data_IF_988108411035
#
_entry.id   IF_988108411035
#
_cell.length_a   1.000
_cell.length_b   1.000
_cell.length_c   1.000
_cell.angle_alpha   90.00
_cell.angle_beta   90.00
_cell.angle_gamma   90.00
#
_symmetry.space_group_name_H-M   'P 1'
#
loop_
_entity.id
_entity.type
_entity.pdbx_description
1 polymer ?
#
# COMPACT_ATOMS: atom_id res chain seq x y z
N UNK A 1 43.42 32.31 -32.63
CA UNK A 1 42.23 32.21 -31.75
C UNK A 1 41.25 32.25 -33.27
N UNK A 2 40.39 31.18 -33.71
CA UNK A 2 39.18 31.38 -34.57
C UNK A 2 38.36 30.91 -33.90
N UNK A 3 36.95 32.37 -34.04
CA UNK A 3 35.98 32.80 -33.46
C UNK A 3 34.63 32.00 -33.52
N UNK A 4 34.64 31.00 -33.69
CA UNK A 4 33.38 30.35 -33.59
C UNK A 4 32.16 30.59 -34.04
N UNK A 5 31.47 30.24 -35.22
CA UNK A 5 30.83 30.90 -35.36
C UNK A 5 29.40 30.35 -34.80
N UNK A 6 28.31 31.23 -34.55
CA UNK A 6 26.95 31.26 -33.53
C UNK A 6 26.28 30.53 -34.42
N UNK A 7 25.43 29.39 -33.96
CA UNK A 7 25.01 28.02 -34.18
C UNK A 7 23.15 28.87 -34.04
N UNK A 8 22.99 29.43 -34.96
CA UNK A 8 21.62 30.11 -34.90
C UNK A 8 20.67 28.16 -34.98
N UNK A 9 19.84 28.23 -33.69
CA UNK A 9 18.81 26.97 -33.70
C UNK A 9 17.57 28.06 -32.87
N UNK A 10 16.42 27.42 -33.53
CA UNK A 10 15.55 28.35 -33.84
C UNK A 10 14.43 27.79 -33.21
N UNK A 11 14.35 28.31 -32.20
CA UNK A 11 13.47 28.24 -30.77
C UNK A 11 12.25 27.54 -31.32
N UNK A 12 11.71 26.28 -31.49
CA UNK A 12 10.55 25.51 -31.87
C UNK A 12 9.57 26.17 -31.14
N UNK A 13 8.88 26.78 -31.45
CA UNK A 13 7.93 27.46 -31.63
C UNK A 13 6.68 25.98 -30.78
N UNK A 14 6.70 26.21 -29.09
CA UNK A 14 5.67 25.08 -28.66
C UNK A 14 4.22 25.52 -28.95
N UNK A 15 3.93 25.20 -29.62
CA UNK A 15 2.19 24.99 -30.57
C UNK A 15 1.48 24.41 -29.05
N UNK A 16 0.83 25.27 -28.68
CA UNK A 16 -0.03 24.84 -27.04
C UNK A 16 -0.85 24.08 -27.78
N UNK A 17 -0.94 22.63 -27.11
CA UNK A 17 -1.74 21.53 -28.15
C UNK A 17 -3.27 21.47 -27.22
N UNK A 18 -4.50 21.91 -27.49
CA UNK A 18 -5.56 21.73 -27.40
C UNK A 18 -5.65 20.84 -26.47
N UNK A 19 -6.46 20.36 -25.36
CA UNK A 19 -6.52 19.21 -24.72
C UNK A 19 -7.44 18.67 -26.02
N UNK A 20 -6.88 17.23 -25.65
CA UNK A 20 -7.38 16.19 -26.41
C UNK A 20 -8.99 15.92 -25.97
N UNK A 21 -9.50 16.45 -26.66
CA UNK A 21 -11.17 15.52 -26.09
C UNK A 21 -11.16 14.16 -26.22
N UNK A 22 -11.48 13.40 -25.50
CA UNK A 22 -11.53 11.93 -25.55
C UNK A 22 -13.02 11.19 -24.83
N UNK A 23 -13.74 12.11 -25.55
CA UNK A 23 -15.22 11.45 -24.88
C UNK A 23 -15.69 12.54 -26.01
N UNK A 24 -16.99 12.16 -26.76
CA UNK A 24 -18.47 12.85 -27.30
C UNK A 24 -19.13 12.06 -27.44
N UNK A 25 -19.86 12.32 -26.52
CA UNK A 25 -21.32 12.51 -26.31
C UNK A 25 -21.78 13.24 -27.38
N UNK A 26 -22.63 13.20 -28.57
CA UNK A 26 -22.57 14.19 -29.80
C UNK A 26 -23.49 15.08 -28.99
N UNK A 27 -24.11 14.84 -27.64
CA UNK A 27 -25.03 16.21 -27.23
C UNK A 27 -23.97 17.15 -26.67
N UNK A 28 -22.70 16.96 -25.79
CA UNK A 28 -22.18 17.29 -25.05
C UNK A 28 -21.39 18.84 -25.38
N UNK A 29 -21.85 19.82 -24.94
CA UNK A 29 -21.31 21.22 -25.07
C UNK A 29 -20.22 21.32 -25.65
N UNK A 30 -20.15 22.20 -26.57
CA UNK A 30 -18.67 22.80 -27.30
C UNK A 30 -18.03 23.81 -26.12
N UNK A 31 -17.12 24.04 -26.10
CA UNK A 31 -16.00 24.98 -24.86
C UNK A 31 -16.72 26.38 -25.37
N UNK A 32 -17.32 27.38 -26.62
CA UNK A 32 -17.74 28.08 -26.81
C UNK A 32 -19.39 28.08 -25.75
N UNK A 33 -20.47 26.99 -26.26
CA UNK A 33 -21.65 27.08 -25.33
C UNK A 33 -21.18 26.77 -23.96
N UNK A 34 -20.33 25.83 -23.55
CA UNK A 34 -19.86 25.60 -22.07
C UNK A 34 -19.47 27.18 -21.11
N UNK A 35 -19.11 28.11 -21.89
CA UNK A 35 -18.62 29.60 -21.59
C UNK A 35 -20.13 30.39 -21.46
N UNK A 36 -20.78 30.24 -21.88
CA UNK A 36 -21.99 30.90 -21.96
C UNK A 36 -22.86 30.24 -20.81
N UNK A 37 -23.36 28.76 -20.70
CA UNK A 37 -23.97 28.41 -19.52
C UNK A 37 -23.67 28.64 -18.43
N UNK A 38 -25.09 29.20 -17.51
CA UNK A 38 -25.19 29.55 -16.20
C UNK A 38 -24.45 28.29 -15.13
N UNK A 39 -23.52 29.20 -14.39
CA UNK A 39 -22.56 28.51 -13.81
C UNK A 39 -23.15 28.15 -12.31
N UNK A 40 -23.53 26.59 -11.64
CA UNK A 40 -24.44 26.26 -10.57
C UNK A 40 -22.71 25.83 -9.45
N UNK A 41 -23.47 25.57 -8.08
CA UNK A 41 -22.16 24.87 -7.74
C UNK A 41 -22.63 23.32 -6.89
N UNK A 42 -23.81 23.13 -7.21
CA UNK A 42 -24.30 21.89 -7.05
C UNK A 42 -25.67 21.32 -7.74
N UNK A 43 -25.81 20.28 -7.75
CA UNK A 43 -27.47 19.65 -8.58
C UNK A 43 -27.43 18.51 -8.06
N UNK A 44 -28.80 18.03 -7.99
CA UNK A 44 -29.95 16.94 -7.81
C UNK A 44 -30.21 15.85 -8.71
N UNK A 45 -29.76 14.45 -8.24
CA UNK A 45 -30.13 13.60 -9.20
C UNK A 45 -31.33 12.27 -8.36
N UNK A 46 -32.31 12.25 -8.71
CA UNK A 46 -33.36 10.99 -8.21
C UNK A 46 -33.19 9.67 -8.65
N UNK A 47 -32.54 9.19 -7.97
CA UNK A 47 -32.60 7.34 -8.86
C UNK A 47 -34.44 6.80 -8.66
N UNK A 48 -34.32 5.62 -9.38
CA UNK A 48 -35.61 5.05 -9.16
C UNK A 48 -36.37 5.10 -8.23
N UNK A 49 -36.05 4.51 -7.11
CA UNK A 49 -36.87 4.89 -5.60
C UNK A 49 -36.94 6.08 -4.89
N UNK A 50 -36.41 7.21 -5.82
CA UNK A 50 -36.69 8.65 -5.42
C UNK A 50 -36.00 9.17 -4.19
N UNK A 51 -34.56 8.50 -4.21
CA UNK A 51 -33.96 9.09 -3.45
C UNK A 51 -32.94 10.08 -4.29
N UNK A 52 -33.10 11.54 -3.39
CA UNK A 52 -32.21 12.18 -4.18
C UNK A 52 -30.92 12.86 -3.33
N UNK A 53 -29.74 12.67 -4.85
CA UNK A 53 -28.49 12.75 -4.24
C UNK A 53 -28.68 14.09 -4.38
N UNK A 54 -27.41 15.36 -3.70
CA UNK A 54 -27.06 16.66 -4.14
C UNK A 54 -25.65 16.22 -4.44
N UNK A 55 -25.11 16.83 -5.72
CA UNK A 55 -23.62 16.38 -5.77
C UNK A 55 -23.29 18.24 -5.59
N UNK A 56 -22.17 18.12 -5.35
CA UNK A 56 -21.15 19.77 -5.13
C UNK A 56 -20.03 19.55 -6.02
N UNK A 57 -19.48 20.68 -6.22
CA UNK A 57 -18.44 20.90 -6.48
C UNK A 57 -17.14 20.38 -5.83
N UNK A 58 -16.25 19.32 -6.14
CA UNK A 58 -14.94 18.88 -5.34
C UNK A 58 -15.75 17.18 -5.06
N UNK A 59 -16.74 16.67 -5.12
CA UNK A 59 -17.20 15.24 -4.52
C UNK A 59 -16.68 14.83 -5.75
N UNK A 60 -16.25 13.82 -5.24
CA UNK A 60 -16.13 12.20 -5.72
C UNK A 60 -17.52 11.78 -6.48
N UNK A 61 -18.08 11.08 -7.32
CA UNK A 61 -19.46 10.82 -8.29
C UNK A 61 -18.76 9.04 -8.94
N UNK A 62 -19.97 8.25 -8.44
CA UNK A 62 -20.23 7.09 -9.71
C UNK A 62 -21.14 7.54 -10.91
N UNK A 63 -20.43 7.09 -11.85
CA UNK A 63 -21.11 7.38 -12.93
C UNK A 63 -21.34 5.79 -13.85
N UNK A 64 -22.65 5.86 -13.92
CA UNK A 64 -23.13 4.45 -15.00
C UNK A 64 -22.03 4.13 -15.89
N UNK A 65 -21.99 3.04 -16.44
CA UNK A 65 -21.15 2.16 -17.68
C UNK A 65 -21.84 2.61 -18.64
N UNK A 66 -21.04 2.85 -19.76
CA UNK A 66 -21.81 2.31 -21.16
C UNK A 66 -22.46 1.67 -21.39
N UNK A 67 -23.46 1.31 -21.78
CA UNK A 67 -24.86 0.56 -22.43
C UNK A 67 -25.09 -0.64 -21.27
N UNK A 68 -25.01 0.33 -20.05
CA UNK A 68 -26.21 -0.65 -18.83
C UNK A 68 -27.04 0.48 -18.86
N UNK A 69 -28.10 -0.39 -18.46
CA UNK A 69 -29.08 0.27 -17.98
C UNK A 69 -29.84 0.36 -16.89
N UNK A 70 -29.73 1.50 -16.31
CA UNK A 70 -30.90 1.29 -14.40
C UNK A 70 -31.53 0.39 -13.77
N UNK A 71 -31.02 0.04 -12.76
CA UNK A 71 -31.67 -1.05 -12.53
C UNK A 71 -30.81 -2.11 -12.44
N UNK A 72 -29.78 -2.21 -13.77
CA UNK A 72 -28.91 -3.79 -13.42
C UNK A 72 -28.04 -3.87 -12.11
N UNK A 73 -28.42 -4.57 -11.45
CA UNK A 73 -26.79 -4.94 -10.47
C UNK A 73 -25.23 -5.14 -11.17
N UNK A 74 -25.02 -3.92 -10.81
CA UNK A 74 -23.20 -3.44 -10.82
C UNK A 74 -22.42 -3.45 -9.80
N UNK A 75 -21.32 -4.49 -9.61
CA UNK A 75 -20.72 -4.37 -8.85
C UNK A 75 -19.66 -2.99 -8.46
N UNK A 76 -19.78 -2.29 -6.92
CA UNK A 76 -19.70 -0.97 -6.69
C UNK A 76 -17.92 -0.65 -7.60
N UNK A 77 -17.23 -1.79 -7.57
CA UNK A 77 -16.34 -1.35 -8.39
C UNK A 77 -15.80 -1.37 -9.78
N UNK A 78 -16.92 -1.48 -10.59
CA UNK A 78 -17.21 -1.59 -12.03
C UNK A 78 -17.69 -0.42 -12.64
N UNK A 79 -18.43 0.69 -11.38
CA UNK A 79 -18.96 1.88 -11.82
C UNK A 79 -17.60 2.93 -12.73
N UNK A 80 -17.60 3.70 -12.94
CA UNK A 80 -16.66 4.71 -13.34
C UNK A 80 -16.86 5.75 -12.44
N UNK A 81 -15.36 6.38 -12.12
CA UNK A 81 -15.48 7.07 -10.86
C UNK A 81 -15.07 8.35 -11.60
N UNK A 82 -15.49 9.56 -11.44
CA UNK A 82 -14.88 11.00 -11.38
C UNK A 82 -15.19 11.97 -10.02
N UNK A 83 -14.31 13.14 -10.72
CA UNK A 83 -14.65 14.84 -9.57
C UNK A 83 -15.36 15.44 -10.58
N UNK A 84 -15.68 15.66 -10.07
CA UNK A 84 -16.81 17.19 -10.22
C UNK A 84 -15.68 18.61 -10.22
N UNK A 85 -15.64 18.80 -11.29
CA UNK A 85 -14.91 20.21 -11.56
C UNK A 85 -15.95 21.44 -11.51
N UNK A 86 -16.83 21.11 -12.63
CA UNK A 86 -17.72 22.37 -12.56
C UNK A 86 -19.28 21.94 -13.53
N UNK A 87 -20.28 22.93 -13.02
CA UNK A 87 -21.61 22.31 -12.93
C UNK A 87 -22.21 23.56 -13.71
N UNK A 88 -23.01 23.35 -14.87
CA UNK A 88 -23.24 24.05 -15.52
C UNK A 88 -25.14 23.95 -16.41
N UNK A 89 -25.93 24.26 -16.32
CA UNK A 89 -26.98 24.66 -17.11
C UNK A 89 -27.42 25.28 -18.18
N UNK A 90 -27.76 24.64 -19.21
CA UNK A 90 -28.79 25.95 -20.79
C UNK A 90 -29.73 26.20 -20.05
N UNK A 91 -30.81 25.14 -19.18
CA UNK A 91 -32.04 25.30 -19.00
C UNK A 91 -32.33 24.48 -17.40
N UNK A 92 -33.03 24.38 -16.74
CA UNK A 92 -33.74 24.09 -15.88
C UNK A 92 -33.83 22.21 -15.65
N UNK A 93 -34.12 21.77 -17.18
CA UNK A 93 -33.48 20.39 -17.15
C UNK A 93 -32.22 20.02 -17.81
N UNK A 94 -31.26 20.85 -18.79
CA UNK A 94 -30.42 20.41 -19.21
C UNK A 94 -28.82 21.09 -18.62
N UNK A 95 -28.97 20.03 -17.72
CA UNK A 95 -27.54 20.04 -16.38
C UNK A 95 -26.66 19.56 -17.35
N UNK A 96 -25.53 19.70 -17.21
CA UNK A 96 -24.22 19.11 -17.61
C UNK A 96 -22.98 19.70 -16.72
N UNK A 97 -22.00 18.43 -16.56
CA UNK A 97 -20.67 18.42 -15.89
C UNK A 97 -19.75 18.03 -16.36
N UNK A 98 -18.38 19.13 -16.03
CA UNK A 98 -17.26 18.74 -15.95
C UNK A 98 -16.60 18.11 -15.28
N UNK A 99 -16.21 17.26 -15.60
CA UNK A 99 -15.96 16.18 -14.50
C UNK A 99 -14.14 15.60 -15.28
N UNK A 100 -13.26 15.34 -13.90
CA UNK A 100 -11.90 14.88 -14.08
C UNK A 100 -12.20 12.88 -13.95
N UNK A 101 -11.95 12.47 -15.16
CA UNK A 101 -12.00 10.57 -14.73
C UNK A 101 -10.90 10.22 -14.29
N UNK A 102 -11.31 8.98 -13.25
CA UNK A 102 -10.53 8.11 -12.43
C UNK A 102 -10.44 6.80 -13.22
N UNK A 103 -9.37 6.73 -13.60
CA UNK A 103 -9.15 5.51 -14.44
C UNK A 103 -9.31 4.20 -13.45
N UNK A 104 -9.98 2.67 -14.02
CA UNK A 104 -9.33 1.85 -13.49
C UNK A 104 -7.88 0.98 -13.99
N UNK A 105 -7.28 0.01 -12.82
CA UNK A 105 -5.71 -0.23 -13.42
C UNK A 105 -6.20 -0.93 -14.76
N UNK A 106 -7.53 -1.36 -15.03
CA UNK A 106 -7.54 -2.27 -16.11
C UNK A 106 -7.23 -1.15 -17.83
N UNK A 107 -8.22 0.28 -17.59
CA UNK A 107 -7.83 1.00 -18.58
C UNK A 107 -6.60 1.74 -18.08
N UNK A 108 -6.03 1.83 -17.44
CA UNK A 108 -4.80 2.62 -17.04
C UNK A 108 -3.30 1.58 -18.07
N UNK A 109 -3.87 0.44 -18.04
CA UNK A 109 -3.11 -0.49 -18.17
C UNK A 109 -2.62 -0.07 -20.05
N UNK A 110 -4.36 0.02 -20.55
CA UNK A 110 -4.41 0.59 -22.42
C UNK A 110 -3.81 1.79 -22.43
N UNK A 111 -3.23 2.51 -21.43
CA UNK A 111 -3.03 4.40 -21.59
C UNK A 111 -0.95 3.87 -21.70
N UNK A 112 -0.77 3.66 -20.35
CA UNK A 112 0.65 3.07 -20.32
C UNK A 112 0.99 1.63 -20.86
N UNK A 113 1.96 0.98 -21.38
CA UNK A 113 1.87 -0.71 -21.71
C UNK A 113 3.08 -0.94 -20.55
N UNK A 114 4.06 -0.31 -19.93
CA UNK A 114 4.53 -0.94 -18.73
C UNK A 114 4.00 -1.31 -17.77
N UNK A 115 2.76 -0.72 -17.44
CA UNK A 115 1.71 -0.34 -16.43
C UNK A 115 1.52 -1.98 -16.01
N UNK A 116 0.86 -2.84 -15.07
CA UNK A 116 0.49 -3.54 -14.18
C UNK A 116 -0.54 -3.95 -13.54
N UNK A 117 -1.45 -3.62 -14.50
CA UNK A 117 -3.05 -3.51 -13.89
C UNK A 117 -3.22 -4.71 -12.40
N UNK A 118 -2.52 -6.22 -12.42
CA UNK A 118 -2.39 -7.02 -11.36
C UNK A 118 -1.81 -6.38 -10.46
N UNK A 119 -0.96 -5.25 -9.79
CA UNK A 119 -0.54 -4.85 -8.99
C UNK A 119 -1.89 -3.98 -8.29
N UNK A 120 -3.00 -3.69 -8.82
CA UNK A 120 -3.65 -3.13 -8.25
C UNK A 120 -5.12 -3.72 -7.21
N UNK A 121 -5.55 -2.84 -5.90
CA UNK A 121 -6.35 -3.47 -5.86
C UNK A 121 -8.01 -3.36 -7.06
N UNK A 122 -8.99 -4.03 -6.50
CA UNK A 122 -10.17 -4.04 -7.04
C UNK A 122 -10.86 -2.24 -7.35
N UNK A 123 -10.67 -1.96 -6.42
CA UNK A 123 -10.97 -0.67 -5.74
C UNK A 123 -10.18 0.82 -5.83
N UNK A 124 -9.26 0.47 -6.41
CA UNK A 124 -8.02 1.29 -6.67
C UNK A 124 -8.26 1.66 -8.22
N UNK A 125 -8.10 3.30 -7.92
CA UNK A 125 -8.50 4.34 -9.17
C UNK A 125 -7.18 4.95 -9.35
N UNK A 126 -6.78 5.26 -10.92
CA UNK A 126 -5.11 6.62 -11.22
C UNK A 126 -6.47 7.52 -11.33
N UNK A 127 -6.00 8.41 -10.77
CA UNK A 127 -5.92 9.95 -10.89
C UNK A 127 -5.99 10.75 -11.96
N UNK A 128 -6.57 11.07 -13.44
CA UNK A 128 -5.84 11.55 -14.76
C UNK A 128 -5.62 12.95 -14.27
N UNK A 129 -5.33 13.45 -15.78
CA UNK A 129 -5.59 14.70 -16.52
C UNK A 129 -7.00 14.94 -17.09
N UNK A 130 -7.52 14.08 -17.44
CA UNK A 130 -8.34 14.03 -18.38
C UNK A 130 -9.95 14.24 -18.01
N UNK A 131 -10.01 15.70 -18.77
CA UNK A 131 -11.17 16.37 -18.64
C UNK A 131 -12.76 15.89 -19.72
N UNK A 132 -13.47 15.74 -19.16
CA UNK A 132 -14.69 15.72 -20.24
C UNK A 132 -16.05 16.41 -19.55
N UNK A 133 -16.82 16.46 -20.35
CA UNK A 133 -18.30 17.01 -20.27
C UNK A 133 -19.80 15.87 -20.24
N UNK A 134 -19.82 15.75 -18.99
CA UNK A 134 -21.32 14.55 -18.98
C UNK A 134 -22.66 15.24 -18.49
N UNK A 135 -23.47 14.55 -19.23
CA UNK A 135 -25.19 14.79 -18.51
C UNK A 135 -25.31 14.48 -17.05
N UNK A 136 -25.85 15.57 -16.16
CA UNK A 136 -26.29 15.32 -14.52
C UNK A 136 -26.62 13.51 -14.68
N UNK A 137 -28.06 13.59 -15.69
CA UNK A 137 -28.14 11.87 -15.90
C UNK A 137 -28.04 10.95 -15.41
N UNK A 138 -26.07 10.98 -16.10
CA UNK A 138 -25.32 9.01 -15.79
C UNK A 138 -24.87 9.08 -14.77
N UNK A 139 -24.94 10.41 -13.38
CA UNK A 139 -24.63 9.88 -12.27
C UNK A 139 -25.59 9.02 -11.13
N UNK A 140 -24.98 8.40 -10.52
CA UNK A 140 -25.83 6.91 -9.64
C UNK A 140 -25.65 7.73 -8.19
N UNK A 141 -24.28 7.94 -8.21
CA UNK A 141 -24.23 8.42 -6.45
C UNK A 141 -22.81 8.96 -5.84
N UNK A 142 -22.79 9.42 -4.85
CA UNK A 142 -21.31 9.62 -4.51
C UNK A 142 -20.49 8.50 -3.99
N UNK A 143 -19.28 9.09 -4.10
CA UNK A 143 -18.18 8.21 -3.33
C UNK A 143 -17.45 8.41 -2.99
N UNK A 144 -16.85 8.17 -1.57
CA UNK A 144 -15.30 8.45 -1.04
C UNK A 144 -14.31 8.01 -1.90
N UNK A 145 -13.39 8.75 -1.97
CA UNK A 145 -12.26 8.36 -3.02
C UNK A 145 -10.87 8.87 -2.18
N UNK A 146 -10.15 7.90 -1.33
CA UNK A 146 -8.72 8.19 -0.18
C UNK A 146 -7.50 8.03 -1.00
N UNK A 147 -7.23 9.07 -0.65
CA UNK A 147 -5.52 9.04 -1.31
C UNK A 147 -4.82 8.06 -0.73
N UNK A 148 -4.01 7.71 -0.83
CA UNK A 148 -3.17 6.33 -0.68
C UNK A 148 -1.64 6.70 -0.67
N UNK A 149 -0.84 7.14 0.61
CA UNK A 149 0.44 7.36 0.20
C UNK A 149 1.15 6.30 0.67
N UNK A 150 1.73 5.82 -0.21
CA UNK A 150 2.60 4.39 0.10
C UNK A 150 3.83 4.65 1.14
N UNK A 151 4.51 5.91 1.29
CA UNK A 151 5.42 6.79 2.29
C UNK A 151 4.92 7.23 3.53
N UNK A 152 3.26 7.43 3.51
CA UNK A 152 2.96 7.99 4.94
C UNK A 152 3.00 6.66 5.60
N UNK A 153 3.73 6.78 6.63
CA UNK A 153 3.40 5.99 7.91
C UNK A 153 2.56 5.98 8.74
N UNK A 154 1.52 7.28 8.72
CA UNK A 154 0.37 7.68 9.49
C UNK A 154 -1.03 7.90 8.24
N UNK A 155 -0.36 6.83 7.54
CA UNK A 155 -2.00 6.51 6.13
C UNK A 155 -2.74 6.48 7.02
N UNK A 156 -4.25 6.85 6.66
CA UNK A 156 -5.70 6.82 7.69
C UNK A 156 -5.57 4.90 6.83
N UNK A 157 -6.55 4.57 7.53
CA UNK A 157 -6.90 2.88 7.53
C UNK A 157 -8.12 3.42 5.91
N UNK A 158 -7.92 2.38 4.98
CA UNK A 158 -8.82 2.02 4.20
C UNK A 158 -9.12 0.72 3.80
N UNK A 159 -10.48 0.61 3.64
CA UNK A 159 -11.19 -0.30 3.95
C UNK A 159 -11.07 -1.47 2.64
N UNK A 160 -11.82 -2.16 2.57
CA UNK A 160 -11.10 -3.63 1.22
C UNK A 160 -12.43 -3.11 0.26
N UNK A 161 -13.41 -2.47 0.04
CA UNK A 161 -14.33 -2.03 -0.48
C UNK A 161 -14.53 -0.63 -0.90
N UNK A 162 -13.34 0.54 -0.27
CA UNK A 162 -13.38 1.64 -0.39
C UNK A 162 -12.46 1.76 -1.34
N UNK A 163 -12.83 2.90 -2.39
CA UNK A 163 -12.55 3.60 -3.68
C UNK A 163 -10.68 4.72 -2.92
N UNK A 164 -9.78 4.12 -3.53
CA UNK A 164 -8.53 4.61 -3.36
C UNK A 164 -7.71 5.14 -4.49
N UNK A 165 -6.92 5.66 -4.50
CA UNK A 165 -5.95 6.38 -5.77
C UNK A 165 -4.62 6.43 -4.92
N UNK A 166 -3.60 5.99 -5.11
CA UNK A 166 -2.11 5.81 -5.15
C UNK A 166 -1.18 6.85 -6.16
N UNK A 167 -1.86 6.28 -7.70
CA UNK A 167 -1.07 6.40 -9.25
C UNK A 167 -1.90 8.27 -9.38
N UNK A 168 -1.40 9.08 -10.42
CA UNK A 168 -1.70 9.74 -11.13
C UNK A 168 -1.38 9.35 -12.98
N UNK A 169 -2.30 9.39 -13.97
CA UNK A 169 -2.08 8.72 -15.06
C UNK A 169 -2.09 9.87 -16.36
N UNK A 170 -1.49 10.55 -16.45
CA UNK A 170 -1.26 11.64 -17.84
C UNK A 170 -1.62 11.12 -18.92
N UNK A 171 -2.77 11.24 -19.71
CA UNK A 171 -3.11 10.83 -20.57
C UNK A 171 -2.79 11.12 -21.79
N UNK A 172 -2.33 12.90 -21.60
CA UNK A 172 -1.43 13.44 -22.85
C UNK A 172 -0.18 12.29 -23.16
N UNK A 173 0.51 12.37 -21.87
CA UNK A 173 2.37 11.93 -22.17
C UNK A 173 2.14 9.86 -22.18
N UNK A 174 0.89 9.83 -22.09
CA UNK A 174 0.92 8.10 -21.66
C UNK A 174 1.61 7.91 -20.59
N UNK A 175 2.13 8.14 -19.49
CA UNK A 175 2.26 8.25 -18.62
C UNK A 175 1.84 7.86 -16.78
N UNK A 176 2.01 7.10 -15.99
CA UNK A 176 1.40 6.45 -15.09
C UNK A 176 2.59 7.28 -13.96
N UNK A 177 2.49 7.80 -12.60
CA UNK A 177 3.12 8.56 -11.82
C UNK A 177 2.70 8.44 -10.65
N UNK A 178 3.07 8.45 -9.10
CA UNK A 178 4.55 7.83 -9.19
C UNK A 178 5.14 6.44 -9.81
N UNK A 179 6.55 6.23 -10.17
CA UNK A 179 6.70 4.82 -10.36
C UNK A 179 6.64 4.23 -8.67
N UNK A 180 5.54 2.76 -9.34
CA UNK A 180 5.29 2.24 -7.34
C UNK A 180 6.90 1.83 -6.70
N UNK A 181 6.85 2.11 -5.74
CA UNK A 181 8.36 2.26 -4.84
C UNK A 181 7.72 1.14 -3.66
N UNK A 182 8.29 0.23 -4.35
CA UNK A 182 8.10 -1.19 -3.10
C UNK A 182 9.25 -1.45 -2.90
N UNK A 183 10.08 -1.55 -1.56
CA UNK A 183 11.19 -2.37 -1.00
C UNK A 183 10.83 -2.75 0.14
N UNK A 184 10.68 -4.29 0.22
CA UNK A 184 10.55 -5.07 1.22
C UNK A 184 12.32 -4.89 1.86
N UNK A 185 12.71 -4.59 3.62
CA UNK A 185 13.36 -5.08 3.94
C UNK A 185 15.18 -5.70 3.50
N UNK A 186 14.28 -6.86 3.62
CA UNK A 186 15.05 -8.38 3.11
C UNK A 186 15.40 -8.06 1.42
N UNK A 187 14.52 -7.64 0.54
CA UNK A 187 14.73 -8.52 -1.07
C UNK A 187 14.75 -6.77 -1.97
N UNK A 188 14.10 -5.90 -0.87
CA UNK A 188 14.04 -4.88 -1.93
C UNK A 188 12.95 -4.61 -2.82
N UNK A 189 12.47 -5.47 -2.90
CA UNK A 189 11.44 -5.40 -3.76
C UNK A 189 9.69 -6.39 -3.21
N UNK A 190 9.01 -5.44 -3.71
CA UNK A 190 7.31 -5.38 -2.87
C UNK A 190 7.06 -6.99 -1.76
N UNK A 191 6.40 -6.08 -0.88
CA UNK A 191 5.83 -7.42 0.01
C UNK A 191 5.47 -8.21 -0.43
N UNK A 192 6.04 -9.21 -0.93
CA UNK A 192 5.61 -10.36 -1.55
C UNK A 192 4.35 -11.42 -0.59
N UNK A 193 3.21 -11.99 -0.84
CA UNK A 193 1.97 -12.56 -0.07
C UNK A 193 2.99 -13.79 0.38
N UNK A 194 4.16 -14.47 -0.48
CA UNK A 194 5.26 -15.20 -0.15
C UNK A 194 6.10 -14.67 1.27
N UNK A 195 6.22 -13.39 1.39
CA UNK A 195 7.08 -12.72 2.19
C UNK A 195 6.37 -12.44 3.61
N UNK A 196 5.10 -13.06 3.29
CA UNK A 196 4.07 -12.43 4.24
C UNK A 196 3.84 -13.80 5.12
N UNK A 197 3.28 -15.03 4.03
CA UNK A 197 2.96 -16.42 4.67
C UNK A 197 3.75 -17.34 4.54
N UNK A 198 5.30 -16.72 3.98
CA UNK A 198 6.29 -18.14 4.29
C UNK A 198 7.10 -17.46 5.52
N UNK A 199 6.68 -17.63 6.53
CA UNK A 199 7.51 -17.47 8.02
C UNK A 199 9.11 -18.56 7.56
N UNK A 200 9.71 -17.74 6.71
CA UNK A 200 11.13 -18.93 6.79
C UNK A 200 11.93 -18.39 8.10
N UNK A 201 11.82 -19.32 8.97
CA UNK A 201 12.46 -19.29 10.31
C UNK A 201 13.84 -18.40 10.91
N UNK A 202 14.17 -17.67 9.55
CA UNK A 202 15.15 -16.98 9.87
C UNK A 202 14.50 -15.36 10.17
N UNK A 203 13.38 -15.18 9.93
CA UNK A 203 13.05 -13.99 10.05
C UNK A 203 12.46 -13.61 11.08
N UNK A 204 12.22 -14.47 12.33
CA UNK A 204 11.69 -14.49 13.60
C UNK A 204 12.04 -13.94 15.04
N UNK A 205 13.78 -14.23 13.98
CA UNK A 205 14.77 -14.15 15.33
C UNK A 205 15.46 -12.93 15.70
N UNK A 206 15.20 -11.97 14.88
CA UNK A 206 15.33 -10.37 15.65
C UNK A 206 14.25 -9.28 15.50
N UNK A 207 12.77 -9.79 16.44
CA UNK A 207 11.78 -9.06 16.63
C UNK A 207 12.35 -7.79 17.37
N UNK A 208 13.02 -7.82 18.26
CA UNK A 208 13.47 -7.03 19.49
C UNK A 208 14.47 -5.69 18.36
N UNK A 209 15.20 -6.12 16.91
CA UNK A 209 15.76 -4.88 16.03
C UNK A 209 14.65 -4.13 15.78
N UNK A 210 13.39 -4.57 15.23
CA UNK A 210 12.12 -3.32 15.37
C UNK A 210 12.04 -2.75 16.60
N UNK A 211 12.11 -3.14 17.28
CA UNK A 211 12.43 -2.39 18.50
C UNK A 211 13.30 -1.66 18.59
N UNK A 212 14.43 -1.86 18.40
CA UNK A 212 15.70 -1.16 18.32
C UNK A 212 16.09 -0.68 17.33
N UNK A 213 15.33 0.15 16.52
CA UNK A 213 15.35 1.25 15.35
C UNK A 213 14.75 2.23 15.34
N UNK A 214 14.51 3.27 14.68
CA UNK A 214 13.73 4.03 15.10
C UNK A 214 12.63 4.28 14.06
N UNK A 215 11.26 4.48 14.14
CA UNK A 215 10.03 3.62 12.98
C UNK A 215 9.98 4.49 12.58
N UNK A 216 10.89 6.33 12.13
CA UNK A 216 10.53 6.92 11.00
C UNK A 216 12.00 7.31 10.16
N UNK A 217 12.76 6.90 10.80
CA UNK A 217 14.35 6.86 10.40
C UNK A 217 14.71 5.69 9.69
N UNK A 218 14.57 4.40 10.28
CA UNK A 218 14.84 2.78 10.24
C UNK A 218 16.45 3.55 10.68
N UNK A 219 16.84 4.20 11.47
CA UNK A 219 18.35 4.49 12.15
C UNK A 219 18.32 3.70 13.83
N UNK A 220 19.35 2.85 13.95
CA UNK A 220 19.77 2.15 15.18
C UNK A 220 19.40 3.15 16.28
N UNK A 221 18.35 2.92 17.01
CA UNK A 221 18.39 3.75 18.71
C UNK A 221 19.11 4.15 19.32
N UNK A 222 19.30 5.44 19.48
CA UNK A 222 20.46 5.86 20.64
C UNK A 222 19.62 5.31 21.90
N UNK A 223 20.34 4.57 22.73
CA UNK A 223 20.19 4.59 23.97
C UNK A 223 21.03 4.91 24.73
N UNK A 224 20.44 5.52 25.86
CA UNK A 224 20.95 6.14 26.69
C UNK A 224 22.01 5.07 27.52
N UNK A 225 23.39 4.67 27.07
CA UNK A 225 24.16 4.34 27.63
C UNK A 225 24.54 4.45 28.75
N UNK A 226 24.22 3.23 30.10
CA UNK A 226 24.61 3.70 31.29
C UNK A 226 26.13 3.57 31.61
N UNK A 227 26.73 5.08 31.12
CA UNK A 227 28.04 5.26 30.61
C UNK A 227 28.59 5.24 32.34
N UNK A 228 28.32 4.44 33.14
CA UNK A 228 28.74 4.30 35.05
C UNK A 228 29.08 3.20 35.31
N UNK A 229 29.26 2.63 33.95
CA UNK A 229 30.56 0.92 34.34
C UNK A 229 31.58 0.56 33.76
N UNK A 230 32.31 1.43 32.34
CA UNK A 230 33.53 1.32 32.57
C UNK A 230 34.42 2.42 32.69
N UNK A 231 34.14 2.73 34.09
CA UNK A 231 35.75 3.22 34.56
C UNK A 231 36.53 1.96 34.94
N UNK A 232 37.47 1.07 34.29
CA UNK A 232 38.10 -0.24 34.17
C UNK A 232 39.27 0.72 34.19
N UNK A 233 40.66 0.19 34.90
CA UNK A 233 42.15 0.57 34.63
C UNK A 233 42.74 0.34 33.18
N UNK A 234 43.26 1.48 32.10
CA UNK A 234 43.49 1.24 31.31
C UNK A 234 44.59 0.07 31.01
N UNK A 235 43.81 -0.75 30.15
CA UNK A 235 44.76 -2.23 29.75
C UNK A 235 45.16 -1.53 28.49
N UNK A 236 46.54 -2.48 28.24
CA UNK A 236 47.47 -1.91 27.24
C UNK A 236 47.31 -2.06 25.70
N UNK A 237 47.92 -0.76 25.13
CA UNK A 237 47.20 -0.92 23.63
C UNK A 237 47.29 -1.75 22.68
N UNK A 238 46.63 -2.65 22.00
CA UNK A 238 47.25 -3.64 21.07
C UNK A 238 46.54 -2.95 19.01
N UNK A 239 46.94 -3.30 19.24
CA UNK A 239 47.18 -3.04 17.37
C UNK A 239 45.58 -3.06 16.78
N UNK A 240 45.42 -2.12 16.10
CA UNK A 240 43.69 -2.88 15.59
C UNK A 240 43.80 -3.07 13.86
N UNK A 241 42.99 -4.67 14.01
CA UNK A 241 42.08 -4.78 13.13
C UNK A 241 40.88 -4.65 12.98
N UNK A 242 40.16 -4.01 11.78
CA UNK A 242 38.56 -3.94 11.36
C UNK A 242 37.65 -3.84 12.90
N UNK A 243 37.71 -3.14 13.45
CA UNK A 243 37.00 -3.20 14.94
C UNK A 243 35.12 -3.46 14.18
N UNK A 244 35.19 -4.66 14.35
CA UNK A 244 33.17 -4.63 14.54
C UNK A 244 32.77 -3.77 15.45
N UNK A 245 31.60 -3.06 14.70
CA UNK A 245 30.87 -2.27 15.39
C UNK A 245 30.49 -2.93 16.62
N UNK A 246 30.63 -2.59 18.14
CA UNK A 246 30.21 -3.46 19.52
C UNK A 246 28.48 -3.85 19.68
N UNK A 247 28.00 -4.54 19.15
CA UNK A 247 26.44 -4.67 19.60
C UNK A 247 26.11 -3.95 20.85
N UNK A 248 25.44 -3.24 20.74
CA UNK A 248 25.09 -2.59 22.06
C UNK A 248 24.44 -4.18 23.40
N UNK A 249 25.02 -4.21 24.61
CA UNK A 249 24.23 -5.64 24.99
C UNK A 249 23.30 -5.31 25.34
N UNK A 250 22.02 -6.10 25.43
CA UNK A 250 20.90 -5.90 25.42
C UNK A 250 20.36 -5.67 26.87
N UNK A 251 20.99 -6.32 28.01
CA UNK A 251 20.94 -6.60 29.59
C UNK A 251 20.22 -5.81 30.46
N UNK A 252 20.18 -4.07 29.82
CA UNK A 252 19.76 -3.33 30.46
C UNK A 252 18.18 -2.84 29.79
N UNK A 253 17.50 -3.74 29.00
CA UNK A 253 16.39 -3.47 28.23
C UNK A 253 15.26 -4.22 28.63
N UNK A 254 15.59 -5.37 29.60
CA UNK A 254 14.42 -6.26 29.99
C UNK A 254 13.72 -5.93 30.94
N UNK A 255 13.97 -5.13 31.94
CA UNK A 255 13.10 -4.11 33.19
C UNK A 255 12.77 -3.39 32.17
N UNK A 256 12.85 -2.34 31.59
CA UNK A 256 11.97 -1.47 30.53
C UNK A 256 11.05 -1.86 30.14
N UNK A 257 11.18 -2.99 28.83
CA UNK A 257 9.68 -3.87 28.58
C UNK A 257 9.01 -3.99 29.12
N UNK A 258 9.26 -4.67 30.37
CA UNK A 258 8.34 -5.40 31.16
C UNK A 258 7.63 -4.59 32.03
N UNK A 259 7.94 -3.46 32.02
CA UNK A 259 7.04 -1.82 32.33
C UNK A 259 6.47 -1.65 31.35
N UNK A 260 6.69 -2.24 30.10
CA UNK A 260 5.72 -1.78 29.24
C UNK A 260 4.43 -2.62 28.92
N UNK A 261 3.03 -2.22 28.43
CA UNK A 261 1.67 -3.18 28.43
C UNK A 261 2.20 -4.53 27.32
N UNK A 262 2.06 -5.69 27.35
CA UNK A 262 2.13 -6.83 26.84
C UNK A 262 2.02 -6.34 24.61
N UNK A 263 1.14 -6.24 25.53
CA UNK A 263 0.01 -5.94 23.64
C UNK A 263 0.89 -4.91 22.71
N UNK A 264 1.52 -3.60 23.29
CA UNK A 264 1.96 -2.66 22.82
C UNK A 264 3.35 -3.58 22.67
N UNK A 265 3.91 -3.65 22.93
CA UNK A 265 5.32 -4.58 22.68
C UNK A 265 4.95 -5.74 21.95
N UNK A 266 4.40 -6.41 21.55
CA UNK A 266 3.72 -7.86 20.25
C UNK A 266 3.57 -6.13 18.98
N UNK A 267 3.07 -5.50 19.29
CA UNK A 267 2.22 -4.63 18.28
C UNK A 267 3.90 -3.99 18.21
N UNK A 268 4.29 -3.54 18.31
CA UNK A 268 5.49 -2.76 18.12
C UNK A 268 6.40 -3.82 17.57
N UNK A 269 6.81 -4.83 17.65
CA UNK A 269 7.57 -6.00 17.54
C UNK A 269 7.18 -6.79 16.00
N UNK A 270 5.71 -6.39 15.36
CA UNK A 270 4.93 -6.80 14.35
C UNK A 270 5.99 -6.03 13.21
N UNK A 271 6.17 -7.16 11.99
CA UNK A 271 6.55 -6.79 10.53
C UNK A 271 5.18 -5.49 10.33
N UNK A 272 5.51 -4.92 9.32
CA UNK A 272 4.91 -3.86 8.71
C UNK A 272 3.97 -4.79 7.75
N UNK A 273 2.99 -4.64 7.51
CA UNK A 273 2.24 -5.62 6.72
C UNK A 273 1.52 -4.62 6.03
N UNK A 274 0.92 -4.10 4.64
CA UNK A 274 0.17 -3.55 3.88
C UNK A 274 -1.17 -4.53 2.88
N UNK A 275 -1.98 -4.59 2.74
CA UNK A 275 -3.10 -4.98 2.29
C UNK A 275 -3.21 -5.90 2.43
N UNK A 276 -4.13 -7.28 2.02
CA UNK A 276 -5.27 -8.37 2.08
C UNK A 276 -6.07 -8.50 3.09
N UNK A 277 -5.92 -9.24 4.04
CA UNK A 277 -6.91 -8.83 5.18
C UNK A 277 -7.50 -8.45 6.20
N UNK A 278 -6.35 -6.94 6.11
CA UNK A 278 -6.26 -5.93 6.84
C UNK A 278 -6.18 -4.99 5.94
N UNK A 279 -7.03 -4.89 4.80
CA UNK A 279 -7.22 -3.72 4.31
C UNK A 279 -5.99 -3.15 3.05
N UNK A 280 -6.20 -2.47 2.67
CA UNK A 280 -5.23 -1.46 1.78
C UNK A 280 -4.20 -0.83 2.39
N UNK A 281 -4.42 -0.32 3.53
CA UNK A 281 -2.78 0.37 4.07
C UNK A 281 -2.52 -0.92 5.17
N UNK A 282 -3.22 -1.80 5.34
CA UNK A 282 -2.81 -2.59 6.21
C UNK A 282 -2.48 -2.18 7.97
N UNK A 283 -1.49 -2.94 8.52
CA UNK A 283 -1.17 -2.82 9.59
C UNK A 283 -0.54 -1.55 10.01
N UNK A 284 0.13 -1.12 8.89
CA UNK A 284 1.70 -0.15 9.25
C UNK A 284 0.67 1.09 10.31
N UNK A 285 0.13 1.95 10.56
CA UNK A 285 -0.51 2.92 11.52
C UNK A 285 -0.07 2.84 12.76
N UNK A 286 -0.88 1.24 13.02
CA UNK A 286 -0.66 1.09 14.56
C UNK A 286 0.37 0.44 14.94
N UNK A 287 1.13 -0.68 13.64
CA UNK A 287 2.78 -0.88 14.40
C UNK A 287 3.94 0.38 14.14
N UNK A 288 3.49 1.24 13.57
CA UNK A 288 4.47 2.71 13.67
C UNK A 288 3.89 3.24 15.22
N UNK A 289 2.46 3.55 15.30
CA UNK A 289 2.44 4.35 16.35
C UNK A 289 2.92 3.37 17.75
N UNK A 290 2.60 2.16 17.56
CA UNK A 290 3.31 1.18 19.29
C UNK A 290 4.87 1.28 18.92
N UNK A 291 5.54 1.54 18.28
CA UNK A 291 6.92 1.60 18.18
C UNK A 291 7.31 2.86 18.48
N UNK A 292 6.46 4.11 18.21
CA UNK A 292 6.79 5.07 18.85
C UNK A 292 6.82 5.48 19.99
N UNK A 293 5.63 4.84 20.71
CA UNK A 293 5.98 4.33 21.88
C UNK A 293 6.54 4.00 22.69
N UNK A 294 7.30 2.46 22.30
CA UNK A 294 8.17 2.18 23.01
C UNK A 294 9.29 2.96 22.54
N UNK A 295 9.81 3.18 21.76
CA UNK A 295 10.67 4.21 21.38
C UNK A 295 11.12 5.10 22.40
N UNK A 296 9.88 5.94 22.66
CA UNK A 296 9.61 7.00 23.28
C UNK A 296 10.10 6.04 25.06
N UNK A 297 9.59 5.33 25.16
CA UNK A 297 10.20 4.50 26.87
C UNK A 297 11.28 4.55 26.90
N UNK A 298 11.37 3.75 25.90
CA UNK A 298 13.41 3.29 26.05
C UNK A 298 14.33 4.10 25.98
N UNK A 299 13.75 5.38 25.09
CA UNK A 299 14.82 6.98 25.20
C UNK A 299 14.54 7.77 26.97
N UNK A 300 13.63 8.03 27.24
CA UNK A 300 13.18 8.35 28.12
C UNK A 300 13.34 7.64 30.16
N UNK A 301 13.87 6.53 29.45
CA UNK A 301 13.65 5.26 30.75
C UNK A 301 12.77 5.05 31.74
N UNK A 302 11.55 5.94 31.25
CA UNK A 302 10.25 5.77 32.44
C UNK A 302 9.13 4.99 31.25
N UNK A 303 7.81 4.66 31.63
CA UNK A 303 6.86 3.90 31.44
C UNK A 303 6.00 5.01 30.25
N UNK A 304 5.44 4.70 29.54
CA UNK A 304 5.02 5.82 28.91
C UNK A 304 3.42 6.28 29.30
N UNK A 305 3.40 6.89 30.06
CA UNK A 305 2.00 7.27 30.38
C UNK A 305 1.04 8.12 29.66
N UNK A 306 -0.27 7.64 29.77
CA UNK A 306 -0.96 7.53 28.65
C UNK A 306 -0.76 6.71 26.59
N UNK A 307 0.01 6.40 26.48
CA UNK A 307 0.19 5.54 25.19
C UNK A 307 -1.33 5.06 24.66
N UNK A 308 -2.34 5.22 25.52
CA UNK A 308 -3.33 4.61 24.58
C UNK A 308 -4.21 5.79 23.89
N UNK A 309 -3.98 6.63 24.13
CA UNK A 309 -4.13 8.05 23.28
C UNK A 309 -3.26 8.42 22.07
N UNK A 310 -2.43 7.92 21.96
CA UNK A 310 -1.47 7.83 21.31
C UNK A 310 -1.42 6.75 20.03
N UNK A 311 -2.11 5.71 20.48
CA UNK A 311 -2.79 4.46 19.27
C UNK A 311 -3.74 5.08 18.64
N UNK A 312 -4.10 4.28 17.37
CA UNK A 312 -5.23 4.40 16.33
C UNK A 312 -6.41 3.98 17.26
N UNK A 313 -7.47 4.12 17.14
CA UNK A 313 -8.63 3.51 17.51
C UNK A 313 -8.67 2.33 17.49
N UNK A 314 -8.93 1.48 18.02
CA UNK A 314 -8.91 -0.40 17.28
C UNK A 314 -7.85 -0.73 16.83
N UNK A 315 -7.11 -0.34 17.10
CA UNK A 315 -4.94 -1.06 16.57
C UNK A 315 -5.27 -2.23 16.80
N UNK A 316 -5.65 -2.91 17.57
CA UNK A 316 -5.84 -4.45 18.17
C UNK A 316 -6.60 -5.33 16.86
N UNK A 317 -7.42 -4.67 16.34
CA UNK A 317 -8.48 -5.68 14.88
C UNK A 317 -7.69 -5.16 13.92
N UNK A 318 -6.03 -4.79 13.78
CA UNK A 318 -5.66 -4.58 12.61
C UNK A 318 -4.44 -5.35 12.81
N UNK A 319 -3.96 -6.22 13.97
CA UNK A 319 -3.30 -7.35 13.61
C UNK A 319 -3.78 -8.26 13.62
N UNK A 320 -2.80 -9.02 12.65
CA UNK A 320 -2.92 -10.50 11.92
C UNK A 320 -3.36 -11.55 12.93
N UNK A 321 -4.01 -12.04 12.73
CA UNK A 321 -5.01 -13.22 13.70
C UNK A 321 -4.27 -14.62 13.83
N UNK A 322 -3.82 -14.55 14.93
CA UNK A 322 -2.90 -15.65 15.53
C UNK A 322 -1.31 -15.26 15.81
N UNK A 323 -1.16 -14.05 16.06
CA UNK A 323 0.22 -12.94 16.49
C UNK A 323 -0.50 -13.38 18.14
N UNK A 324 -1.45 -13.37 18.93
CA UNK A 324 -1.64 -12.89 20.33
C UNK A 324 -1.69 -14.30 20.63
N UNK A 325 -1.53 -15.09 20.19
CA UNK A 325 -1.13 -16.38 20.92
C UNK A 325 0.29 -17.09 21.24
N UNK A 326 1.30 -16.20 20.33
CA UNK A 326 2.62 -16.68 20.43
C UNK A 326 3.56 -16.12 21.57
N UNK A 327 3.70 -16.10 22.82
CA UNK A 327 4.58 -15.19 23.82
C UNK A 327 6.12 -15.12 23.37
N UNK A 328 6.05 -13.47 23.05
CA UNK A 328 7.60 -13.36 22.96
C UNK A 328 8.15 -13.34 24.22
N UNK A 329 8.69 -14.65 23.96
CA UNK A 329 9.82 -15.00 24.96
C UNK A 329 11.28 -14.56 25.06
N UNK A 330 11.39 -12.74 25.75
CA UNK A 330 12.10 -12.41 25.74
C UNK A 330 13.33 -12.82 26.86
N UNK A 331 14.01 -13.66 25.73
CA UNK A 331 15.16 -14.94 26.28
C UNK A 331 15.95 -14.46 27.68
N UNK A 332 15.44 -15.32 28.51
CA UNK A 332 16.52 -14.69 29.62
C UNK A 332 17.64 -15.77 29.00
N UNK A 333 19.22 -14.80 28.98
CA UNK A 333 20.17 -14.73 28.36
C UNK A 333 20.41 -15.41 29.37
N UNK A 334 20.51 -17.04 29.67
CA UNK A 334 21.59 -17.62 30.90
C UNK A 334 22.73 -17.53 30.50
N UNK A 335 23.26 -16.91 31.75
CA UNK A 335 24.82 -16.97 31.28
C UNK A 335 25.44 -18.58 31.43
N UNK A 336 25.46 -18.74 30.61
CA UNK A 336 26.06 -20.07 30.42
C UNK A 336 27.00 -20.29 29.18
N UNK A 337 28.73 -19.78 29.88
CA UNK A 337 29.54 -20.30 29.15
C UNK A 337 29.52 -21.24 28.13
N UNK A 338 28.84 -21.54 26.90
CA UNK A 338 29.51 -22.86 26.24
C UNK A 338 29.80 -22.31 24.77
N UNK A 339 31.17 -22.99 24.41
CA UNK A 339 32.09 -23.05 23.44
C UNK A 339 31.38 -23.77 22.70
N UNK A 340 30.60 -23.66 21.13
CA UNK A 340 30.07 -24.55 20.58
C UNK A 340 31.12 -24.04 19.18
N UNK A 341 31.90 -25.17 18.36
CA UNK A 341 32.35 -24.91 17.11
C UNK A 341 31.15 -26.09 16.27
N UNK A 342 31.06 -25.71 15.07
CA UNK A 342 30.46 -26.17 14.50
C UNK A 342 31.13 -27.10 13.05
N UNK A 343 31.04 -28.71 13.38
CA UNK A 343 31.74 -29.51 11.79
C UNK A 343 30.32 -29.76 11.25
N UNK A 344 30.05 -28.72 10.37
CA UNK A 344 29.42 -29.47 9.08
C UNK A 344 30.44 -30.65 8.13
N UNK A 345 29.49 -31.96 8.34
CA UNK A 345 29.51 -33.22 7.56
C UNK A 345 28.46 -32.84 6.24
N UNK A 346 28.85 -32.54 5.05
CA UNK A 346 27.48 -32.89 4.49
C UNK A 346 28.53 -34.37 3.19
N UNK A 347 27.41 -34.89 3.27
CA UNK A 347 27.19 -36.20 2.05
C UNK A 347 26.40 -36.30 1.35
N UNK A 348 27.49 -36.41 0.50
CA UNK A 348 26.69 -36.10 -1.11
C UNK A 348 25.63 -37.85 -0.89
N UNK A 349 24.73 -37.73 -1.62
CA UNK A 349 24.18 -39.24 -1.80
C UNK A 349 23.80 -39.52 -3.30
N UNK A 350 23.46 -40.08 -4.10
CA UNK A 350 22.83 -39.97 -5.62
C UNK A 350 22.19 -41.06 -5.44
N UNK A 351 20.94 -40.62 -6.85
CA UNK A 351 20.61 -41.70 -7.70
C UNK A 351 19.71 -43.25 -7.17
N UNK A 352 18.58 -43.17 -7.23
CA UNK A 352 17.60 -44.62 -7.55
C UNK A 352 16.43 -44.47 -8.40
N UNK A 353 16.56 -44.78 -9.32
CA UNK A 353 15.44 -45.36 -10.13
C UNK A 353 15.14 -46.46 -10.26
N UNK A 354 13.62 -46.78 -9.66
CA UNK A 354 12.26 -47.82 -11.01
C UNK A 354 11.20 -47.72 -10.45
N UNK A 355 10.66 -48.35 -11.78
CA UNK A 355 9.02 -48.12 -11.64
C UNK A 355 8.57 -49.73 -10.51
N UNK A 356 7.16 -49.89 -10.06
CA UNK A 356 6.51 -50.64 -10.56
C UNK A 356 5.37 -50.27 -9.91
N UNK A 357 3.93 -50.64 -10.50
CA UNK A 357 2.73 -50.39 -9.60
C UNK A 357 1.77 -51.05 -9.32
N UNK A 358 0.29 -50.87 -8.79
CA UNK A 358 -0.64 -51.69 -8.10
C UNK A 358 -2.14 -51.18 -8.68
N UNK A 359 -2.76 -51.86 -9.17
CA UNK A 359 -4.09 -51.71 -9.35
C UNK A 359 -4.90 -51.91 -7.97
N UNK A 360 -5.71 -50.93 -7.73
CA UNK A 360 -6.81 -50.88 -6.40
C UNK A 360 -7.80 -50.61 -7.29
N UNK A 361 -8.99 -51.07 -6.81
CA UNK A 361 -10.69 -50.74 -7.19
C UNK A 361 -11.32 -50.57 -6.52
N UNK A 362 -12.05 -49.28 -6.29
CA UNK A 362 -12.43 -48.95 -5.61
C UNK A 362 -13.11 -47.64 -6.14
N UNK A 363 -14.56 -47.53 -6.33
CA UNK A 363 -15.97 -47.08 -6.84
C UNK A 363 -16.14 -45.97 -5.57
N UNK A 364 -15.51 -44.75 -6.86
CA UNK A 364 -16.00 -43.50 -5.83
C UNK A 364 -17.37 -42.41 -6.74
N UNK A 365 -17.75 -41.20 -5.61
CA UNK A 365 -18.92 -40.87 -5.87
C UNK A 365 -18.60 -39.71 -7.04
N UNK A 366 -19.21 -39.77 -8.14
CA UNK A 366 -18.82 -38.55 -9.50
C UNK A 366 -19.05 -37.15 -8.83
N UNK A 367 -17.83 -36.65 -8.33
CA UNK A 367 -17.66 -34.80 -8.07
C UNK A 367 -17.51 -34.85 -9.60
N UNK A 368 -18.33 -33.91 -9.97
CA UNK A 368 -17.55 -32.86 -11.35
C UNK A 368 -16.71 -32.00 -10.77
N UNK A 369 -15.65 -32.21 -10.53
CA UNK A 369 -14.22 -31.06 -10.49
C UNK A 369 -14.28 -30.51 -11.88
N UNK A 370 -15.00 -28.56 -11.67
CA UNK A 370 -14.22 -28.18 -13.27
C UNK A 370 -12.86 -27.57 -12.88
N UNK A 371 -12.19 -28.31 -13.12
CA UNK A 371 -10.80 -27.90 -13.25
C UNK A 371 -10.31 -26.62 -14.57
N UNK A 372 -10.44 -25.46 -13.99
CA UNK A 372 -10.42 -24.28 -14.74
C UNK A 372 -8.32 -24.69 -15.28
N UNK A 373 -7.81 -24.58 -15.95
CA UNK A 373 -6.76 -24.31 -16.43
C UNK A 373 -6.28 -22.53 -16.93
N UNK A 374 -5.19 -21.90 -16.38
CA UNK A 374 -4.17 -20.97 -16.57
C UNK A 374 -4.27 -20.72 -17.92
N UNK A 375 -4.75 -19.73 -18.90
CA UNK A 375 -4.79 -19.79 -20.33
C UNK A 375 -3.45 -18.97 -20.66
N UNK A 376 -2.45 -18.72 -19.86
CA UNK A 376 -1.01 -18.44 -20.02
C UNK A 376 -0.32 -19.33 -20.06
N UNK A 377 0.08 -20.68 -19.08
CA UNK A 377 0.77 -21.39 -18.99
C UNK A 377 -0.04 -22.92 -18.80
N UNK A 378 -1.14 -22.91 -18.84
CA UNK A 378 -1.73 -24.36 -18.37
C UNK A 378 -1.76 -24.87 -17.44
N UNK A 379 -0.90 -24.77 -16.39
CA UNK A 379 -1.15 -25.06 -15.27
C UNK A 379 -2.65 -25.05 -14.20
N UNK A 380 -2.76 -26.04 -13.30
CA UNK A 380 -4.20 -26.13 -12.45
C UNK A 380 -4.36 -24.41 -11.65
N UNK A 381 -5.69 -24.11 -11.56
CA UNK A 381 -5.62 -23.08 -10.60
C UNK A 381 -6.12 -23.70 -9.75
#
# INVERSE_FOLDING_TARGET
MPKGRPRLTLKKKRTNQAPVRLGRDKDAPTADEWAIMHQYRTFQVSDEDRNEFDFSIDDFARVLPNKREVGEPIETYEYWVCRILDVRAKDVTDVWVQVEWLYSAREAAGIDRKFKASHCGKFERLKSNHVDYISSSVFDGLVQVKHYDETALDQEPIGADEFYYRYTVDIIKKSISPTPRATCAACRKYYHSSCIVSPSTTAFRDRLDFLLADPDTGAPLQLPLNESASAGPPTKRRRASHAAIPSPNPMGLGPLLAALPPALIRAAAQPIVRGGILGVAGNVAAVVAARRVVCGALREGTAAEGWEKRMPEGWEKTMPPGWDEEEVVLGEAGAENGVLTPKAKISASSRGSKRKGTKGNGKAKTSVMVVLDCPVCGGPI
#
